data_IF_499413999903
#
_entry.id   IF_499413999903
#
_cell.length_a   1.000
_cell.length_b   1.000
_cell.length_c   1.000
_cell.angle_alpha   90.00
_cell.angle_beta   90.00
_cell.angle_gamma   90.00
#
_symmetry.space_group_name_H-M   'P 1'
#
loop_
_entity.id
_entity.type
_entity.pdbx_description
1 polymer ?
#
# COMPACT_ATOMS: atom_id res chain seq x y z
N UNK A 1 20.20 23.99 -6.28
CA UNK A 1 18.71 24.01 -6.15
C UNK A 1 18.53 23.16 -4.97
N UNK A 2 17.32 23.18 -4.75
CA UNK A 2 16.59 22.00 -3.87
C UNK A 2 15.67 21.11 -4.30
N UNK A 3 15.74 20.15 -3.82
CA UNK A 3 14.77 19.39 -4.74
C UNK A 3 13.18 18.63 -3.48
N UNK A 4 12.21 19.24 -4.52
CA UNK A 4 10.63 18.79 -3.84
C UNK A 4 10.58 17.46 -4.48
N UNK A 5 9.68 16.76 -3.67
CA UNK A 5 8.79 15.78 -3.79
C UNK A 5 7.46 15.84 -3.48
N UNK A 6 6.96 15.83 -4.93
CA UNK A 6 5.38 15.92 -4.31
C UNK A 6 4.60 14.42 -4.34
N UNK A 7 3.57 14.82 -3.49
CA UNK A 7 2.57 13.39 -3.71
C UNK A 7 2.38 12.95 -4.81
N UNK A 8 1.73 13.59 -5.78
CA UNK A 8 1.85 13.38 -7.16
C UNK A 8 3.15 12.67 -7.35
N UNK A 9 4.30 12.17 -7.26
CA UNK A 9 5.12 11.44 -7.88
C UNK A 9 5.78 12.32 -8.20
N UNK A 10 5.71 13.55 -8.52
CA UNK A 10 6.90 14.71 -9.38
C UNK A 10 8.35 14.82 -8.25
N UNK A 11 9.25 14.62 -9.10
CA UNK A 11 10.23 15.38 -8.46
C UNK A 11 11.02 16.74 -8.96
N UNK A 12 10.75 17.95 -8.99
CA UNK A 12 11.32 19.47 -9.44
C UNK A 12 12.30 20.13 -8.68
N UNK A 13 13.13 20.22 -9.29
CA UNK A 13 14.01 21.42 -8.85
C UNK A 13 13.57 22.64 -8.52
N UNK A 14 14.00 23.06 -7.19
CA UNK A 14 13.50 24.64 -6.51
C UNK A 14 14.26 25.57 -6.34
N UNK A 15 14.43 26.60 -6.72
CA UNK A 15 15.81 27.39 -6.08
C UNK A 15 15.53 27.89 -4.96
N UNK A 16 16.76 27.76 -3.85
CA UNK A 16 17.08 27.74 -3.12
C UNK A 16 16.78 29.17 -2.56
N UNK A 17 16.13 29.60 -1.64
CA UNK A 17 16.26 31.04 -1.47
C UNK A 17 15.69 31.08 0.34
N UNK A 18 16.82 32.28 0.48
CA UNK A 18 16.77 33.05 1.94
C UNK A 18 16.23 33.82 1.74
N UNK A 19 15.43 34.14 3.30
CA UNK A 19 14.78 35.25 3.61
C UNK A 19 15.79 36.55 3.97
N UNK A 20 15.19 37.58 4.37
CA UNK A 20 16.14 38.76 4.92
C UNK A 20 17.18 38.32 5.94
N UNK A 21 16.31 37.21 6.87
CA UNK A 21 17.30 36.78 8.41
C UNK A 21 18.37 35.46 7.65
N UNK A 22 18.43 35.29 6.67
CA UNK A 22 19.10 34.20 6.15
C UNK A 22 18.60 32.72 6.20
N UNK A 23 17.27 32.86 6.59
CA UNK A 23 16.93 31.99 6.89
C UNK A 23 16.09 31.14 5.66
N UNK A 24 15.84 29.78 5.70
CA UNK A 24 15.49 29.12 4.65
C UNK A 24 13.80 28.61 4.93
N UNK A 25 13.44 28.97 6.13
CA UNK A 25 11.90 28.14 6.45
C UNK A 25 10.92 28.78 5.96
N UNK A 26 11.22 29.61 5.31
CA UNK A 26 9.67 30.30 4.16
C UNK A 26 9.87 29.11 3.13
N UNK A 27 10.72 29.31 2.40
CA UNK A 27 10.69 28.83 1.02
C UNK A 27 10.17 26.84 1.66
N UNK A 28 10.46 26.63 2.65
CA UNK A 28 10.12 25.15 2.66
C UNK A 28 8.66 25.20 3.23
N UNK A 29 8.07 26.10 4.50
CA UNK A 29 6.84 26.26 3.75
C UNK A 29 5.60 26.16 3.09
N UNK A 30 6.32 26.92 1.82
CA UNK A 30 5.72 27.50 0.39
C UNK A 30 5.68 26.41 -0.27
N UNK A 31 6.76 25.67 -0.15
CA UNK A 31 7.37 24.42 -1.30
C UNK A 31 7.07 23.18 -0.52
N UNK A 32 6.27 22.94 0.49
CA UNK A 32 5.21 22.17 1.31
C UNK A 32 4.03 21.86 1.20
N UNK A 33 3.61 23.35 1.57
CA UNK A 33 2.54 23.54 1.42
C UNK A 33 1.22 23.65 3.42
N UNK A 34 2.76 23.77 4.29
CA UNK A 34 2.43 23.95 4.97
C UNK A 34 2.63 24.89 6.19
N UNK A 35 2.02 24.67 7.56
CA UNK A 35 2.55 25.77 8.38
C UNK A 35 3.99 25.52 9.42
N UNK A 36 3.49 24.07 9.43
CA UNK A 36 4.46 23.36 10.27
C UNK A 36 5.52 22.35 9.52
N UNK A 37 7.10 22.37 9.53
CA UNK A 37 7.40 21.23 8.97
C UNK A 37 8.21 20.77 9.81
N UNK A 38 9.00 19.07 9.63
CA UNK A 38 9.59 18.79 10.99
C UNK A 38 10.81 18.54 9.86
N UNK A 39 12.04 18.35 10.25
CA UNK A 39 13.60 17.91 9.82
C UNK A 39 13.78 16.07 9.88
N UNK A 40 14.01 15.52 9.17
CA UNK A 40 14.83 14.22 9.25
C UNK A 40 16.09 14.23 8.41
N UNK A 41 17.25 14.23 9.22
CA UNK A 41 18.46 14.20 8.61
C UNK A 41 18.48 12.89 8.06
N UNK A 42 18.68 12.32 7.12
CA UNK A 42 19.08 11.62 5.87
C UNK A 42 20.78 10.66 6.08
N UNK A 43 21.44 11.74 6.25
CA UNK A 43 22.68 11.44 6.19
C UNK A 43 23.60 12.52 6.56
N UNK A 44 24.83 12.37 6.77
CA UNK A 44 25.77 13.64 7.36
C UNK A 44 25.86 14.61 6.59
N UNK A 45 25.01 14.79 5.52
CA UNK A 45 25.16 15.71 4.30
C UNK A 45 23.79 16.28 3.68
N UNK A 46 22.65 15.48 4.14
CA UNK A 46 21.61 15.51 3.54
C UNK A 46 20.41 15.91 4.62
N UNK A 47 19.48 16.74 4.55
CA UNK A 47 18.18 16.79 5.14
C UNK A 47 16.80 16.60 4.56
N UNK A 48 15.67 16.28 4.56
CA UNK A 48 14.25 15.97 4.47
C UNK A 48 13.97 16.93 4.99
N UNK A 49 13.09 17.64 4.42
CA UNK A 49 12.17 18.58 5.17
C UNK A 49 10.71 18.08 4.97
N UNK A 50 9.99 17.77 5.74
CA UNK A 50 8.48 16.92 5.49
C UNK A 50 7.55 18.05 6.18
N UNK A 51 6.34 17.43 5.56
CA UNK A 51 5.45 18.59 6.01
C UNK A 51 5.02 17.21 7.58
N UNK A 52 4.63 18.38 8.72
CA UNK A 52 4.25 17.64 10.10
C UNK A 52 3.25 17.82 10.11
N UNK A 53 1.82 18.54 9.55
CA UNK A 53 0.61 18.45 9.38
C UNK A 53 0.08 17.53 8.51
N UNK A 54 0.94 17.12 7.77
CA UNK A 54 0.13 15.73 6.77
C UNK A 54 -0.86 14.68 6.73
N UNK A 55 -0.76 14.65 8.56
CA UNK A 55 -1.46 13.11 9.23
C UNK A 55 -2.95 14.34 9.72
N UNK A 56 -2.96 15.14 9.81
CA UNK A 56 -3.71 16.09 10.75
C UNK A 56 -4.84 15.65 9.87
N UNK A 57 -6.01 15.26 10.76
CA UNK A 57 -7.53 15.16 10.09
C UNK A 57 -7.41 13.83 9.15
N UNK A 58 -6.58 13.19 9.18
CA UNK A 58 -6.32 11.78 8.48
C UNK A 58 -7.21 10.41 9.13
N UNK A 59 -7.82 9.84 8.97
CA UNK A 59 -8.19 8.70 10.08
C UNK A 59 -7.44 8.03 9.96
N UNK A 60 -6.29 7.19 10.62
CA UNK A 60 -5.30 6.19 10.57
C UNK A 60 -5.67 4.68 10.44
N UNK A 61 -7.07 4.39 10.36
CA UNK A 61 -8.00 3.15 10.53
C UNK A 61 -8.48 3.25 8.78
N UNK A 62 -8.61 3.95 8.06
CA UNK A 62 -8.61 4.21 6.85
C UNK A 62 -7.40 3.86 5.67
N UNK A 63 -7.04 2.91 5.20
CA UNK A 63 -5.85 2.33 4.35
C UNK A 63 -5.91 3.52 3.43
N UNK A 64 -6.87 3.50 2.63
CA UNK A 64 -7.15 4.72 1.21
C UNK A 64 -6.84 5.89 1.45
N UNK A 65 -7.17 6.54 2.93
CA UNK A 65 -7.01 8.22 3.58
C UNK A 65 -5.18 8.24 3.83
N UNK A 66 -5.02 7.33 4.45
CA UNK A 66 -3.88 7.24 4.90
C UNK A 66 -3.05 6.77 3.39
N UNK A 67 -2.92 6.22 2.64
CA UNK A 67 -2.40 5.86 1.43
C UNK A 67 -2.10 7.27 0.26
N UNK A 68 -3.18 8.43 0.47
CA UNK A 68 -3.17 9.35 -0.02
C UNK A 68 -2.54 10.28 0.20
N UNK A 69 -2.09 10.31 1.34
CA UNK A 69 -1.00 11.34 2.50
C UNK A 69 0.48 10.85 2.38
N UNK A 70 0.26 9.63 1.75
CA UNK A 70 1.92 8.69 1.96
C UNK A 70 2.49 9.53 0.45
N UNK A 71 3.76 10.17 0.40
CA UNK A 71 4.87 10.32 0.18
C UNK A 71 5.74 9.17 -0.56
N UNK A 72 5.68 8.25 -1.23
CA UNK A 72 6.18 7.04 -1.48
C UNK A 72 7.45 6.94 -2.22
N UNK A 73 7.67 7.98 -3.14
CA UNK A 73 9.68 8.54 -3.48
C UNK A 73 10.18 9.02 -2.47
N UNK A 74 9.25 9.79 -1.76
CA UNK A 74 10.11 10.64 -0.47
C UNK A 74 10.47 9.38 0.55
N UNK A 75 9.74 8.61 0.82
CA UNK A 75 9.67 7.44 1.72
C UNK A 75 10.88 6.49 1.22
N UNK A 76 11.10 6.28 -0.11
CA UNK A 76 12.11 4.77 -0.69
C UNK A 76 13.19 5.72 -0.47
N UNK A 77 12.97 6.99 -0.98
CA UNK A 77 14.48 7.85 -0.34
C UNK A 77 15.21 7.81 0.75
N UNK A 78 14.04 8.03 2.06
CA UNK A 78 14.64 7.84 3.18
C UNK A 78 15.30 6.28 3.41
N UNK A 79 14.55 5.29 3.38
CA UNK A 79 14.89 3.80 3.15
C UNK A 79 16.33 3.86 3.00
N UNK A 80 16.27 4.43 1.69
CA UNK A 80 17.65 4.07 0.74
C UNK A 80 19.02 4.71 1.44
N UNK A 81 18.75 5.85 2.37
CA UNK A 81 19.84 6.06 3.24
C UNK A 81 19.26 5.86 4.57
N UNK A 82 18.96 4.59 4.72
CA UNK A 82 18.90 3.89 6.25
C UNK A 82 17.79 4.98 7.17
N UNK A 83 16.48 4.95 6.46
CA UNK A 83 15.57 5.60 7.36
C UNK A 83 14.37 5.10 6.82
N UNK A 84 13.94 3.98 8.12
CA UNK A 84 12.87 3.33 7.99
C UNK A 84 11.12 4.04 8.52
N UNK A 85 11.02 5.00 7.95
CA UNK A 85 10.30 5.81 8.73
C UNK A 85 9.19 6.19 6.92
N UNK A 86 7.80 5.85 7.26
CA UNK A 86 7.13 6.81 6.20
C UNK A 86 7.32 7.83 6.45
N UNK A 87 6.82 8.70 5.24
CA UNK A 87 7.04 10.08 4.93
C UNK A 87 5.38 10.73 4.54
N UNK A 88 4.82 11.76 5.04
CA UNK A 88 3.85 11.80 4.58
C UNK A 88 4.12 13.36 4.12
N UNK A 89 2.82 13.79 2.81
CA UNK A 89 3.02 14.75 2.96
C UNK A 89 4.28 15.53 1.89
N UNK A 90 4.08 16.77 1.40
CA UNK A 90 5.40 16.71 0.28
C UNK A 90 6.53 17.08 1.14
N UNK A 91 7.66 16.50 0.50
CA UNK A 91 9.07 16.93 1.00
C UNK A 91 9.81 17.76 0.06
N UNK A 92 10.67 18.21 0.83
CA UNK A 92 12.05 19.20 0.19
C UNK A 92 13.10 18.79 0.88
N UNK A 93 14.35 18.12 -0.06
CA UNK A 93 15.47 17.55 0.29
C UNK A 93 16.55 18.81 0.08
N UNK A 94 17.31 18.94 1.04
CA UNK A 94 18.60 19.96 1.19
C UNK A 94 19.89 19.49 1.40
N UNK A 95 20.99 20.02 1.03
CA UNK A 95 22.09 19.55 1.06
C UNK A 95 22.08 20.59 3.46
N UNK A 96 22.78 19.46 3.78
CA UNK A 96 23.35 19.93 5.34
C UNK A 96 24.50 20.72 5.36
N UNK A 97 25.10 21.81 5.65
CA UNK A 97 26.37 22.69 6.08
C UNK A 97 26.84 22.97 7.36
N UNK A 98 27.18 22.57 8.10
CA UNK A 98 26.81 22.91 9.80
C UNK A 98 25.78 22.41 10.06
N UNK A 99 25.17 23.33 10.53
CA UNK A 99 23.82 24.00 11.48
C UNK A 99 22.66 24.01 10.33
N UNK A 100 22.78 24.58 8.84
CA UNK A 100 22.14 25.42 7.87
C UNK A 100 21.58 24.35 6.62
N UNK A 101 20.46 24.68 6.31
CA UNK A 101 20.24 24.27 4.99
C UNK A 101 20.94 24.85 4.07
N UNK A 102 21.25 24.06 2.97
CA UNK A 102 22.31 24.89 2.01
C UNK A 102 21.56 24.19 0.47
N UNK A 103 21.83 24.36 -0.91
CA UNK A 103 21.64 24.22 -2.42
C UNK A 103 22.52 22.88 -2.44
N UNK A 104 21.69 21.96 -2.27
CA UNK A 104 21.98 20.88 -3.41
C UNK A 104 23.59 21.10 -4.63
N UNK A 105 24.57 20.60 -4.59
CA UNK A 105 25.32 20.58 -5.84
C UNK A 105 24.34 18.97 -6.93
N UNK A 106 25.37 19.71 -7.82
CA UNK A 106 25.30 18.77 -8.74
C UNK A 106 24.80 17.41 -8.83
N UNK A 107 25.84 16.90 -8.25
CA UNK A 107 26.24 15.67 -8.17
C UNK A 107 25.14 15.07 -6.84
N UNK A 108 24.95 15.83 -6.65
CA UNK A 108 23.74 15.27 -4.83
C UNK A 108 22.21 15.51 -6.27
N UNK A 109 22.02 16.10 -6.66
CA UNK A 109 20.80 16.36 -7.51
C UNK A 109 20.92 15.35 -8.46
N UNK A 110 21.80 15.12 -9.03
CA UNK A 110 21.64 13.57 -10.03
C UNK A 110 21.48 12.52 -9.67
N UNK A 111 22.06 12.17 -8.17
CA UNK A 111 21.90 10.95 -7.30
C UNK A 111 20.69 11.11 -6.72
N UNK A 112 20.38 12.09 -6.19
CA UNK A 112 18.41 12.15 -6.11
C UNK A 112 17.40 11.66 -6.65
N UNK A 113 17.39 12.66 -7.93
CA UNK A 113 17.05 12.55 -8.83
C UNK A 113 16.94 10.81 -9.43
N UNK A 114 17.59 10.14 -9.87
CA UNK A 114 17.58 8.93 -10.08
C UNK A 114 17.18 7.90 -8.93
N UNK A 115 17.40 8.33 -7.64
CA UNK A 115 17.07 7.58 -6.55
C UNK A 115 14.94 7.69 -7.09
N UNK A 116 14.94 9.05 -7.21
CA UNK A 116 13.62 9.24 -7.35
C UNK A 116 12.81 8.70 -8.72
N UNK A 117 13.58 8.62 -9.53
CA UNK A 117 13.11 7.31 -11.14
C UNK A 117 13.09 5.75 -10.54
N UNK A 118 14.06 5.66 -10.05
CA UNK A 118 14.39 4.02 -9.47
C UNK A 118 12.59 3.72 -8.84
N UNK A 119 12.82 4.80 -7.90
CA UNK A 119 11.53 4.40 -6.54
C UNK A 119 10.61 4.20 -7.26
N UNK A 120 9.21 5.38 -8.34
CA UNK A 120 8.97 5.51 -8.97
C UNK A 120 8.74 4.51 -9.99
N UNK A 121 9.73 3.98 -10.39
CA UNK A 121 9.62 2.82 -10.95
C UNK A 121 9.33 1.85 -10.57
N UNK A 122 10.08 1.16 -9.50
CA UNK A 122 9.28 0.29 -8.94
C UNK A 122 8.13 0.28 -8.31
N UNK A 123 7.78 1.29 -7.78
CA UNK A 123 6.38 1.32 -7.68
C UNK A 123 4.87 1.27 -8.94
N UNK A 124 5.79 1.88 -9.66
CA UNK A 124 5.21 1.91 -10.96
C UNK A 124 5.15 0.27 -11.32
N UNK A 125 5.97 -0.20 -11.03
CA UNK A 125 5.96 -1.98 -11.14
C UNK A 125 5.32 -2.34 -10.28
N UNK A 126 5.08 -2.29 -8.97
CA UNK A 126 4.90 -2.44 -7.66
C UNK A 126 2.78 -2.19 -8.06
N UNK A 127 2.78 -1.16 -9.20
CA UNK A 127 1.20 -0.68 -9.77
C UNK A 127 1.20 -1.23 -10.96
N UNK A 128 2.23 -1.48 -11.59
CA UNK A 128 2.24 -2.91 -12.63
C UNK A 128 2.33 -3.56 -12.30
N UNK A 129 1.97 -3.93 -11.39
CA UNK A 129 1.19 -4.82 -11.30
C UNK A 129 0.48 -4.65 -12.47
N UNK A 130 -0.08 -6.40 -13.19
CA UNK A 130 -0.84 -6.47 -14.23
C UNK A 130 -2.49 -5.71 -13.82
N UNK A 131 -2.61 -4.27 -13.66
CA UNK A 131 -3.79 -3.44 -14.11
C UNK A 131 -4.08 -2.37 -14.48
N UNK A 132 -3.21 -2.58 -15.67
CA UNK A 132 -3.39 -1.39 -17.15
C UNK A 132 -3.54 -2.40 -18.88
N UNK A 133 -3.07 -3.92 -18.74
CA UNK A 133 -2.99 -5.08 -19.70
C UNK A 133 -4.07 -5.87 -18.79
N UNK A 134 -5.44 -6.37 -19.25
CA UNK A 134 -6.42 -6.95 -18.49
C UNK A 134 -6.49 -6.50 -16.96
N UNK A 135 -8.43 -6.14 -16.93
CA UNK A 135 -9.21 -7.03 -16.16
C UNK A 135 -8.90 -8.51 -15.41
N UNK A 136 -8.04 -8.67 -14.86
CA UNK A 136 -7.46 -9.83 -14.30
C UNK A 136 -8.66 -10.29 -13.32
N UNK A 137 -9.72 -10.68 -13.69
CA UNK A 137 -11.13 -10.42 -13.40
C UNK A 137 -11.58 -11.34 -12.44
N UNK A 138 -11.47 -10.84 -11.53
CA UNK A 138 -12.70 -11.28 -9.61
C UNK A 138 -13.22 -12.71 -10.40
N UNK A 139 -13.39 -13.60 -9.85
CA UNK A 139 -13.83 -14.88 -10.44
C UNK A 139 -15.13 -15.30 -9.74
N UNK A 140 -16.15 -15.37 -10.48
CA UNK A 140 -17.57 -15.64 -9.88
C UNK A 140 -17.72 -16.64 -9.51
N UNK A 141 -18.27 -17.43 -8.97
CA UNK A 141 -18.30 -18.72 -8.62
C UNK A 141 -20.06 -18.90 -7.69
N UNK A 142 -20.68 -19.67 -8.46
CA UNK A 142 -21.87 -20.12 -7.36
C UNK A 142 -21.12 -21.10 -7.13
N UNK A 143 -20.98 -21.62 -5.59
CA UNK A 143 -20.58 -23.20 -4.72
C UNK A 143 -21.86 -23.51 -4.27
N UNK A 144 -22.01 -24.60 -3.78
CA UNK A 144 -22.64 -25.40 -3.22
C UNK A 144 -21.67 -25.81 -1.59
N UNK A 145 -22.48 -24.97 -0.50
CA UNK A 145 -21.82 -25.63 0.91
C UNK A 145 -22.90 -26.44 1.56
N UNK A 146 -22.03 -27.64 1.93
CA UNK A 146 -22.13 -28.56 2.92
C UNK A 146 -21.51 -28.59 4.40
N UNK A 147 -22.58 -28.91 5.22
CA UNK A 147 -22.22 -28.87 6.87
C UNK A 147 -22.44 -30.27 7.35
N UNK A 148 -21.74 -31.03 7.94
CA UNK A 148 -22.43 -32.50 8.16
C UNK A 148 -21.65 -32.18 10.07
N UNK A 149 -22.13 -32.50 10.85
CA UNK A 149 -22.13 -32.32 12.45
C UNK A 149 -21.91 -33.67 13.32
N UNK A 150 -21.44 -33.87 13.98
CA UNK A 150 -21.40 -35.07 14.59
C UNK A 150 -22.37 -35.59 15.65
N UNK A 151 -23.10 -34.81 15.71
CA UNK A 151 -24.59 -35.12 16.70
C UNK A 151 -25.65 -34.88 15.75
N UNK A 152 -25.40 -35.39 14.25
CA UNK A 152 -26.79 -35.30 13.29
C UNK A 152 -27.09 -34.39 12.25
N UNK A 153 -26.49 -33.07 13.10
CA UNK A 153 -27.26 -31.73 12.45
C UNK A 153 -26.38 -31.86 10.68
N UNK A 154 -27.33 -31.40 10.09
CA UNK A 154 -26.15 -31.45 8.46
C UNK A 154 -27.34 -29.85 7.85
N UNK A 155 -26.18 -28.90 7.32
CA UNK A 155 -26.77 -28.05 6.52
C UNK A 155 -26.25 -28.28 4.84
N UNK A 156 -27.43 -27.62 4.04
CA UNK A 156 -27.00 -27.18 2.68
C UNK A 156 -26.94 -25.88 2.19
N UNK A 157 -26.58 -24.89 1.64
CA UNK A 157 -27.00 -24.00 1.23
C UNK A 157 -26.14 -23.70 -0.29
N UNK A 158 -26.45 -22.93 -1.16
CA UNK A 158 -25.76 -22.50 -2.39
C UNK A 158 -25.71 -20.75 -2.52
N UNK A 159 -24.15 -20.77 -2.82
CA UNK A 159 -24.20 -19.19 -2.31
C UNK A 159 -23.45 -18.62 -4.00
N UNK A 160 -23.50 -17.38 -4.63
CA UNK A 160 -22.71 -16.73 -5.11
C UNK A 160 -21.67 -16.21 -4.12
N UNK A 161 -20.72 -16.33 -5.04
CA UNK A 161 -19.51 -15.83 -4.45
C UNK A 161 -18.15 -15.35 -5.40
N UNK A 162 -17.44 -14.00 -4.71
CA UNK A 162 -16.58 -13.10 -5.63
C UNK A 162 -15.50 -14.01 -5.06
N UNK A 163 -14.38 -14.39 -5.64
CA UNK A 163 -13.45 -14.69 -5.10
C UNK A 163 -12.07 -13.92 -5.59
N UNK A 164 -11.17 -13.93 -4.67
CA UNK A 164 -9.93 -12.70 -5.44
C UNK A 164 -9.12 -13.86 -6.33
N UNK A 165 -8.20 -13.25 -7.08
CA UNK A 165 -7.49 -14.16 -8.05
C UNK A 165 -6.36 -15.13 -7.29
N UNK A 166 -6.44 -16.05 -7.94
CA UNK A 166 -5.98 -17.34 -7.35
C UNK A 166 -4.88 -17.97 -8.02
N UNK A 167 -3.69 -18.69 -7.70
CA UNK A 167 -2.53 -19.12 -8.65
C UNK A 167 -2.86 -21.03 -8.85
N UNK A 168 -3.53 -21.12 -7.73
CA UNK A 168 -3.53 -22.39 -7.28
C UNK A 168 -4.87 -22.79 -6.77
N UNK A 169 -5.10 -24.53 -6.82
CA UNK A 169 -6.89 -24.86 -6.30
C UNK A 169 -6.70 -24.70 -4.36
N UNK A 170 -4.85 -24.31 -3.91
CA UNK A 170 -4.82 -24.86 -2.53
C UNK A 170 -5.60 -23.35 -2.28
N UNK A 171 -5.18 -22.13 -2.74
CA UNK A 171 -5.50 -20.79 -2.56
C UNK A 171 -6.97 -20.35 -2.10
N UNK A 172 -7.88 -21.11 -3.84
CA UNK A 172 -9.09 -21.19 -3.83
C UNK A 172 -9.73 -21.63 -2.94
N UNK A 173 -9.50 -23.24 -2.11
CA UNK A 173 -10.13 -23.79 -1.26
C UNK A 173 -9.98 -22.54 -0.04
N UNK A 174 -8.72 -22.47 0.19
CA UNK A 174 -8.41 -21.43 1.69
C UNK A 174 -9.58 -20.65 1.72
N UNK A 175 -9.99 -19.56 0.45
CA UNK A 175 -11.21 -18.09 0.52
C UNK A 175 -12.26 -19.02 0.45
N UNK A 176 -12.61 -19.98 0.13
CA UNK A 176 -13.68 -20.98 -0.03
C UNK A 176 -14.11 -21.49 1.44
N UNK A 177 -13.26 -21.64 2.01
CA UNK A 177 -13.64 -22.03 3.51
C UNK A 177 -14.46 -20.96 4.24
N UNK A 178 -14.01 -19.91 4.02
CA UNK A 178 -14.82 -19.02 4.70
C UNK A 178 -16.77 -18.98 4.72
N UNK A 179 -16.83 -19.78 3.75
CA UNK A 179 -18.35 -19.79 3.44
C UNK A 179 -19.24 -21.15 4.23
N UNK A 180 -18.26 -21.89 4.86
CA UNK A 180 -18.37 -23.39 5.37
C UNK A 180 -18.94 -22.51 6.96
N UNK A 181 -19.94 -23.75 7.39
CA UNK A 181 -20.15 -23.79 8.80
C UNK A 181 -21.30 -22.81 8.93
N UNK A 182 -22.59 -23.07 9.68
CA UNK A 182 -23.62 -22.06 9.65
C UNK A 182 -23.71 -21.61 11.52
N UNK A 183 -22.51 -22.18 12.16
CA UNK A 183 -22.62 -21.73 13.78
C UNK A 183 -23.22 -23.06 14.92
N UNK A 184 -23.93 -23.72 14.08
CA UNK A 184 -24.86 -24.65 14.99
C UNK A 184 -23.29 -25.36 16.22
N UNK A 185 -22.00 -25.20 15.87
CA UNK A 185 -21.40 -26.08 16.72
C UNK A 185 -20.35 -24.50 17.88
N UNK A 186 -20.94 -23.71 17.93
CA UNK A 186 -20.33 -22.69 18.56
C UNK A 186 -20.91 -22.89 19.89
N UNK A 187 -19.50 -23.00 20.85
CA UNK A 187 -20.14 -23.02 21.40
C UNK A 187 -20.21 -24.75 22.61
N UNK A 188 -20.05 -26.08 21.71
CA UNK A 188 -20.36 -26.78 22.04
C UNK A 188 -18.98 -27.42 21.12
N UNK A 189 -18.84 -28.67 21.35
CA UNK A 189 -17.20 -29.83 20.80
C UNK A 189 -18.35 -30.64 20.00
N UNK A 190 -18.30 -30.21 18.84
CA UNK A 190 -18.57 -31.06 17.88
C UNK A 190 -18.15 -31.19 16.57
N UNK A 191 -17.81 -32.52 16.17
CA UNK A 191 -17.01 -32.03 14.82
C UNK A 191 -17.71 -32.01 13.97
N UNK A 192 -16.69 -31.86 13.18
CA UNK A 192 -17.71 -30.89 11.45
C UNK A 192 -17.22 -31.62 9.95
N UNK A 193 -17.96 -31.91 9.11
CA UNK A 193 -17.44 -31.94 8.43
C UNK A 193 -17.94 -31.31 7.17
N UNK A 194 -17.20 -30.08 6.14
CA UNK A 194 -17.52 -29.48 5.70
C UNK A 194 -16.89 -29.67 4.20
N UNK A 195 -18.02 -29.38 3.23
CA UNK A 195 -17.63 -29.76 1.83
C UNK A 195 -18.26 -28.69 0.70
N UNK A 196 -17.56 -27.76 -0.08
CA UNK A 196 -17.60 -26.91 -0.97
C UNK A 196 -17.62 -27.86 -2.55
N UNK A 197 -18.38 -27.14 -3.09
CA UNK A 197 -18.58 -27.83 -4.78
C UNK A 197 -18.72 -26.63 -5.52
N UNK A 198 -18.05 -26.22 -6.00
CA UNK A 198 -18.35 -25.66 -7.35
C UNK A 198 -19.09 -25.71 -8.90
N UNK A 199 -20.70 -25.16 -8.61
CA UNK A 199 -21.51 -25.29 -9.52
C UNK A 199 -21.80 -24.55 -10.50
N UNK A 200 -21.10 -23.10 -10.79
CA UNK A 200 -20.98 -22.18 -11.93
C UNK A 200 -19.73 -21.18 -11.86
N UNK A 201 -18.63 -21.48 -12.78
CA UNK A 201 -17.84 -20.39 -13.28
C UNK A 201 -17.74 -19.58 -14.30
N UNK A 202 -18.05 -18.89 -14.80
CA UNK A 202 -18.35 -18.30 -16.14
C UNK A 202 -16.70 -18.03 -16.72
N UNK A 203 -16.27 -17.54 -15.35
CA UNK A 203 -14.97 -16.60 -16.14
C UNK A 203 -13.46 -18.37 -16.10
N UNK A 204 -13.77 -19.10 -15.63
CA UNK A 204 -13.20 -20.52 -15.48
C UNK A 204 -13.62 -21.96 -15.06
N UNK A 205 -14.56 -22.14 -16.60
CA UNK A 205 -15.12 -22.89 -16.38
C UNK A 205 -15.14 -24.62 -16.14
N UNK A 206 -13.63 -24.54 -16.06
CA UNK A 206 -12.57 -26.03 -15.77
C UNK A 206 -12.53 -26.35 -14.01
N UNK A 207 -13.07 -25.35 -13.31
CA UNK A 207 -13.24 -25.38 -11.97
C UNK A 207 -14.97 -26.14 -11.83
N UNK A 208 -15.85 -26.10 -12.83
CA UNK A 208 -16.85 -26.64 -12.40
C UNK A 208 -17.20 -28.30 -12.05
N UNK A 209 -17.53 -28.81 -11.08
CA UNK A 209 -17.89 -29.76 -10.36
C UNK A 209 -16.46 -30.53 -9.39
N UNK A 210 -15.43 -29.50 -9.38
CA UNK A 210 -14.28 -29.59 -8.15
C UNK A 210 -15.19 -29.39 -7.05
N UNK A 211 -14.69 -30.40 -5.54
CA UNK A 211 -14.75 -29.95 -4.85
C UNK A 211 -13.44 -30.33 -3.56
N UNK A 212 -14.26 -29.75 -2.81
CA UNK A 212 -13.10 -29.59 -1.40
C UNK A 212 -13.39 -29.86 0.36
N UNK A 213 -13.13 -30.89 0.65
CA UNK A 213 -13.71 -31.30 1.98
C UNK A 213 -12.71 -31.17 2.98
N UNK A 214 -13.17 -30.52 4.78
CA UNK A 214 -12.65 -30.32 5.73
C UNK A 214 -13.06 -30.99 7.30
N UNK A 215 -12.32 -31.29 7.68
CA UNK A 215 -12.44 -32.07 9.13
C UNK A 215 -11.59 -32.22 10.12
#
# INVERSE_FOLDING_TARGET
MVLKVGLDRTVTRVPFVLDERGGAGALFREQIGCALYDVISLDDRLDMWVDDEALLGVDLDDREAVAEVLNVVATMIAIRYGRWQPVFGTAVITRLTGESAAPLDEDQLARLEHLAEMSSAVFADTFASPKDEELSAAVHLKIKVENTYSDGHESEQVEKVQVEPFEDLEHLWEQLREYTGDGHGIGRNVDALYTVTVLEAPERPELVGLSNEWG
#
